data_IF_116568822019
#
_entry.id   IF_116568822019
#
_cell.length_a   1.000
_cell.length_b   1.000
_cell.length_c   1.000
_cell.angle_alpha   90.00
_cell.angle_beta   90.00
_cell.angle_gamma   90.00
#
_symmetry.space_group_name_H-M   'P 1'
#
loop_
_entity.id
_entity.type
_entity.pdbx_description
1 polymer ?
#
# COMPACT_ATOMS: atom_id res chain seq x y z
N UNK A 1 -4.74 -7.92 -2.89
CA UNK A 1 -4.76 -6.64 -2.23
C UNK A 1 -3.51 -6.08 -1.02
N UNK A 2 -2.65 -4.92 -1.64
CA UNK A 2 -1.92 -4.25 -0.35
C UNK A 2 -2.83 -3.02 -0.19
N UNK A 3 -1.97 -2.46 1.20
CA UNK A 3 -1.47 -1.01 1.31
C UNK A 3 -0.70 -0.45 1.86
N UNK A 4 0.08 0.79 1.49
CA UNK A 4 1.05 1.26 2.23
C UNK A 4 0.32 2.17 3.62
N UNK A 5 1.48 1.43 4.49
CA UNK A 5 1.79 2.17 5.83
C UNK A 5 3.08 2.65 6.03
N UNK A 6 2.83 3.93 7.23
CA UNK A 6 3.54 4.24 7.49
C UNK A 6 4.56 3.23 8.93
N UNK A 7 6.06 3.99 8.76
CA UNK A 7 6.56 3.21 9.85
C UNK A 7 5.96 2.98 10.93
N UNK A 8 5.70 4.22 11.58
CA UNK A 8 4.94 3.97 13.09
C UNK A 8 3.55 3.47 12.86
N UNK A 9 3.23 2.71 11.94
CA UNK A 9 2.22 1.35 11.97
C UNK A 9 2.36 0.39 12.18
N UNK A 10 3.48 0.18 11.49
CA UNK A 10 4.13 -1.61 11.93
C UNK A 10 4.23 -1.95 12.93
N UNK A 11 4.81 -1.77 14.21
CA UNK A 11 4.91 -2.01 15.39
C UNK A 11 3.65 -2.35 15.94
N UNK A 12 2.25 -1.42 15.92
CA UNK A 12 1.51 -1.48 16.59
C UNK A 12 0.45 -2.90 15.77
N UNK A 13 0.61 -2.88 14.58
CA UNK A 13 0.27 -4.40 13.85
C UNK A 13 1.29 -5.24 14.72
N UNK A 14 2.34 -5.72 14.54
CA UNK A 14 2.84 -6.42 14.60
C UNK A 14 2.89 -7.34 16.32
N UNK A 15 1.96 -6.16 17.29
CA UNK A 15 1.94 -6.75 18.29
C UNK A 15 0.85 -6.23 18.84
N UNK A 16 -0.36 -7.00 17.73
CA UNK A 16 -1.79 -6.63 17.55
C UNK A 16 -2.38 -5.69 18.48
N UNK A 17 -1.93 -4.42 18.73
CA UNK A 17 -2.34 -3.01 19.33
C UNK A 17 -3.14 -2.74 17.93
N UNK A 18 -3.04 -2.72 16.73
CA UNK A 18 -3.82 -2.44 15.74
C UNK A 18 -4.09 -3.82 14.96
N UNK A 19 -5.58 -4.26 14.69
CA UNK A 19 -5.85 -5.71 14.66
C UNK A 19 -7.15 -5.07 12.73
N UNK A 20 -7.55 -3.73 12.54
CA UNK A 20 -7.87 -3.20 11.48
C UNK A 20 -6.96 -2.76 10.23
N UNK A 21 -7.84 -2.81 9.00
CA UNK A 21 -6.90 -2.47 7.57
C UNK A 21 -8.88 -1.87 7.08
N UNK A 22 -8.55 -0.39 6.99
CA UNK A 22 -8.94 0.40 6.22
C UNK A 22 -8.67 1.24 5.04
N UNK A 23 -9.50 1.91 4.33
CA UNK A 23 -9.08 2.88 3.50
C UNK A 23 -8.35 2.77 2.03
N UNK A 24 -7.40 3.59 1.79
CA UNK A 24 -7.16 2.95 -0.05
C UNK A 24 -6.33 1.82 0.00
N UNK A 25 -6.29 1.03 -0.88
CA UNK A 25 -5.80 -0.61 -0.87
C UNK A 25 -5.79 -0.59 -2.53
N UNK A 26 -4.43 -0.86 -3.28
CA UNK A 26 -4.48 -1.34 -4.43
C UNK A 26 -4.19 -2.83 -4.58
N UNK A 27 -4.32 -3.06 -5.65
CA UNK A 27 -4.44 -4.76 -6.39
C UNK A 27 -2.50 -4.77 -6.74
N UNK A 28 -2.19 -5.39 -5.67
CA UNK A 28 -0.63 -5.98 -5.88
C UNK A 28 0.09 -6.44 -7.32
N UNK A 29 -0.79 -7.11 -7.60
CA UNK A 29 -0.20 -7.09 -9.39
C UNK A 29 0.18 -5.99 -9.89
N UNK A 30 -0.61 -4.92 -9.66
CA UNK A 30 -0.68 -3.63 -10.31
C UNK A 30 0.66 -2.57 -10.13
N UNK A 31 1.43 -2.73 -8.83
CA UNK A 31 2.24 -1.99 -7.95
C UNK A 31 3.13 -3.22 -7.03
N UNK A 32 3.74 -4.22 -8.08
CA UNK A 32 4.65 -4.75 -7.45
C UNK A 32 6.20 -3.83 -7.96
N UNK A 33 5.64 -2.97 -7.58
CA UNK A 33 7.46 -2.03 -6.92
C UNK A 33 8.95 -2.37 -6.17
N UNK A 34 10.10 -2.02 -6.86
CA UNK A 34 10.95 -2.25 -5.75
C UNK A 34 11.39 -0.98 -5.34
N UNK A 35 11.50 0.31 -5.32
CA UNK A 35 11.57 1.14 -4.97
C UNK A 35 10.42 2.38 -4.39
N UNK A 36 10.65 2.65 -3.15
CA UNK A 36 9.75 3.47 -2.02
C UNK A 36 8.93 4.91 -2.78
N UNK A 37 10.35 5.45 -3.48
CA UNK A 37 9.64 6.90 -4.64
C UNK A 37 8.06 6.40 -5.54
N UNK A 38 8.72 4.95 -5.81
CA UNK A 38 7.45 4.76 -7.00
C UNK A 38 6.05 4.21 -6.17
N UNK A 39 5.92 4.00 -5.27
CA UNK A 39 4.76 3.88 -4.63
C UNK A 39 4.23 5.16 -3.96
N UNK A 40 5.21 5.97 -3.65
CA UNK A 40 4.69 7.46 -3.16
C UNK A 40 4.45 8.20 -4.49
N UNK A 41 4.52 7.81 -5.46
CA UNK A 41 4.16 8.31 -6.83
C UNK A 41 2.88 7.83 -7.40
N UNK A 42 2.78 6.44 -7.58
CA UNK A 42 1.91 5.65 -8.62
C UNK A 42 0.53 5.80 -7.09
N UNK A 43 1.03 5.53 -5.55
CA UNK A 43 -0.21 5.50 -5.08
C UNK A 43 -1.07 6.83 -4.53
N UNK A 44 0.31 7.85 -5.25
CA UNK A 44 -0.40 9.44 -4.40
C UNK A 44 -0.64 9.58 -3.22
N UNK A 45 0.81 8.93 -2.52
CA UNK A 45 1.07 8.95 -0.93
C UNK A 45 0.91 10.06 -0.60
N UNK A 46 1.41 11.55 -1.24
CA UNK A 46 1.43 13.14 -0.66
C UNK A 46 0.58 13.47 -0.80
N UNK A 47 -0.48 13.34 -0.28
CA UNK A 47 -1.88 14.37 0.24
C UNK A 47 -1.66 14.82 1.31
N UNK A 48 -2.48 16.10 1.89
CA UNK A 48 -2.69 16.91 2.89
C UNK A 48 -2.42 15.63 4.68
N UNK A 49 -1.74 15.96 5.44
CA UNK A 49 -1.48 15.11 6.51
C UNK A 49 -0.90 13.65 6.22
N UNK A 50 -0.74 13.36 5.29
CA UNK A 50 0.36 11.95 4.96
C UNK A 50 1.49 11.82 6.22
N UNK A 51 1.66 10.60 6.33
CA UNK A 51 2.72 10.58 7.00
C UNK A 51 3.93 10.03 6.33
N UNK A 52 3.85 9.32 5.11
CA UNK A 52 4.72 9.57 3.38
C UNK A 52 5.38 10.47 2.86
N UNK A 53 6.73 10.84 3.03
CA UNK A 53 7.30 11.46 2.14
C UNK A 53 7.94 10.98 1.09
N UNK A 54 8.37 12.02 0.05
CA UNK A 54 9.26 11.21 -1.38
C UNK A 54 10.49 10.81 -1.23
N UNK A 55 11.12 11.67 0.05
CA UNK A 55 12.59 10.94 0.02
C UNK A 55 12.44 9.51 1.67
N UNK A 56 11.88 9.10 1.75
CA UNK A 56 11.64 7.86 2.45
C UNK A 56 12.33 6.72 1.88
N UNK A 57 13.59 6.72 2.59
CA UNK A 57 14.22 4.69 2.40
C UNK A 57 13.74 3.97 2.21
N UNK A 58 12.48 3.69 2.92
CA UNK A 58 11.59 2.65 3.51
C UNK A 58 10.15 2.91 3.40
N UNK A 59 9.21 1.95 3.02
CA UNK A 59 7.80 1.74 2.99
C UNK A 59 7.61 0.19 3.39
N UNK A 60 6.45 0.63 4.09
CA UNK A 60 6.14 -0.92 4.40
C UNK A 60 4.55 -1.24 3.46
N UNK A 61 4.11 -1.94 3.55
CA UNK A 61 3.13 -3.13 2.64
C UNK A 61 2.61 -3.86 3.88
N UNK A 62 1.15 -3.56 3.81
CA UNK A 62 -0.23 -4.69 4.24
C UNK A 62 -0.29 -5.33 3.41
N UNK A 63 0.15 -6.91 3.08
CA UNK A 63 -0.59 -7.61 1.75
C UNK A 63 -1.52 -8.79 1.93
N UNK A 64 -2.36 -8.69 1.70
CA UNK A 64 -3.39 -9.84 1.97
C UNK A 64 -4.48 -10.48 0.61
N UNK A 65 -4.81 -11.45 0.66
CA UNK A 65 -5.76 -12.47 -0.50
C UNK A 65 -7.00 -11.75 -0.22
N UNK A 66 -8.04 -11.44 -0.68
CA UNK A 66 -9.53 -10.94 -0.69
C UNK A 66 -10.49 -12.27 -1.23
N UNK A 67 -10.77 -12.44 0.23
CA UNK A 67 -11.57 -13.74 0.04
C UNK A 67 -13.09 -13.33 0.83
N UNK A 68 -14.19 -13.10 -0.32
CA UNK A 68 -15.52 -12.64 -0.06
C UNK A 68 -15.94 -11.39 0.01
N UNK A 69 -15.46 -10.56 -0.04
CA UNK A 69 -15.58 -8.99 -0.02
C UNK A 69 -14.58 -8.15 -1.11
N UNK A 70 -15.39 -7.92 -1.85
CA UNK A 70 -15.39 -7.05 -3.45
C UNK A 70 -14.41 -5.67 -3.02
N UNK A 71 -13.21 -5.09 -2.33
CA UNK A 71 -13.36 -3.78 -2.20
C UNK A 71 -13.62 -2.81 -3.78
N UNK A 72 -14.43 -1.67 -3.01
CA UNK A 72 -14.97 -0.66 -3.36
C UNK A 72 -14.24 -0.22 -4.43
N UNK A 73 -13.89 -0.03 -5.61
CA UNK A 73 -13.29 0.69 -6.55
C UNK A 73 -13.63 2.09 -6.67
N UNK A 74 -12.59 2.60 -6.22
CA UNK A 74 -12.72 4.35 -6.21
C UNK A 74 -12.39 4.71 -8.01
N UNK A 75 -12.80 5.26 -8.18
CA UNK A 75 -12.67 6.57 -9.92
C UNK A 75 -11.64 6.78 -9.25
N UNK A 76 -10.21 6.09 -10.49
CA UNK A 76 -9.00 6.25 -9.44
C UNK A 76 -8.82 7.98 -9.69
N UNK A 77 -7.12 8.45 -9.47
CA UNK A 77 -6.97 9.85 -9.85
C UNK A 77 -6.68 10.03 -11.52
N UNK A 78 -6.62 9.07 -12.15
CA UNK A 78 -6.64 8.83 -13.36
C UNK A 78 -8.24 9.46 -13.67
N UNK A 79 -9.12 8.85 -13.32
CA UNK A 79 -10.56 9.45 -13.40
C UNK A 79 -11.05 10.94 -13.12
N UNK A 80 -9.83 11.19 -11.46
CA UNK A 80 -10.12 12.55 -11.09
C UNK A 80 -9.26 13.44 -12.43
N UNK A 81 -8.43 13.11 -13.32
CA UNK A 81 -7.66 13.98 -14.35
C UNK A 81 -8.69 13.49 -15.75
N UNK A 82 -9.83 12.50 -15.74
CA UNK A 82 -10.63 12.80 -16.60
C UNK A 82 -11.70 13.54 -16.70
N UNK A 83 -12.28 14.11 -16.06
CA UNK A 83 -13.07 15.66 -15.96
C UNK A 83 -12.24 16.92 -15.93
N UNK A 84 -10.94 16.85 -15.71
CA UNK A 84 -9.92 17.71 -16.35
C UNK A 84 -9.29 17.52 -17.52
N UNK A 85 -9.82 17.04 -18.49
CA UNK A 85 -9.41 17.66 -19.58
C UNK A 85 -9.42 18.87 -20.13
N UNK A 86 -7.98 19.17 -19.31
CA UNK A 86 -6.96 20.37 -19.85
C UNK A 86 -6.23 19.94 -20.83
N UNK A 87 -6.33 20.59 -22.05
CA UNK A 87 -5.09 20.08 -23.38
C UNK A 87 -3.94 19.81 -22.75
N UNK A 88 -2.77 19.29 -22.95
CA UNK A 88 -1.21 18.57 -23.00
C UNK A 88 -1.02 20.24 -23.26
N UNK A 89 -0.38 20.97 -21.72
CA UNK A 89 -0.39 22.19 -21.71
C UNK A 89 0.70 21.96 -20.12
N UNK A 90 2.17 21.45 -20.35
CA UNK A 90 3.03 21.59 -19.31
C UNK A 90 3.42 20.09 -19.05
N UNK A 91 4.62 19.63 -19.57
CA UNK A 91 5.24 18.27 -19.68
C UNK A 91 5.31 17.86 -18.41
N UNK A 92 4.29 17.46 -18.18
CA UNK A 92 4.58 15.89 -17.22
C UNK A 92 4.84 14.92 -17.67
N UNK A 93 6.31 14.29 -17.03
CA UNK A 93 6.57 12.82 -17.69
C UNK A 93 5.02 11.85 -17.75
N UNK A 94 5.60 11.24 -18.81
CA UNK A 94 4.30 10.24 -19.44
C UNK A 94 4.99 9.16 -18.60
N UNK A 95 4.86 8.93 -17.66
CA UNK A 95 5.23 7.59 -16.52
C UNK A 95 4.20 6.84 -15.31
N UNK A 96 3.13 8.09 -15.24
CA UNK A 96 2.27 7.69 -14.35
C UNK A 96 1.65 6.69 -14.67
N UNK A 97 1.89 5.95 -14.35
CA UNK A 97 1.03 4.20 -14.49
C UNK A 97 -0.28 4.50 -13.71
N UNK A 98 -1.11 4.92 -14.06
CA UNK A 98 -2.63 5.02 -13.22
C UNK A 98 -2.96 3.73 -12.99
N UNK A 99 -2.35 3.06 -11.46
CA UNK A 99 -3.17 2.23 -10.69
C UNK A 99 -4.35 2.61 -10.34
N UNK A 100 -4.94 1.12 -10.65
CA UNK A 100 -6.47 1.74 -10.05
C UNK A 100 -6.31 1.51 -8.09
N UNK A 101 -7.00 2.47 -7.92
CA UNK A 101 -7.11 2.65 -6.05
C UNK A 101 -8.56 1.85 -6.15
N UNK A 102 -8.63 1.35 -4.91
CA UNK A 102 -10.08 0.73 -4.08
C UNK A 102 -9.78 1.39 -3.06
N UNK A 103 -11.12 1.30 -2.02
CA UNK A 103 -11.91 1.81 -0.89
C UNK A 103 -11.92 0.50 -0.18
N UNK A 104 -11.33 0.45 1.15
CA UNK A 104 -11.79 -0.88 1.75
C UNK A 104 -12.64 -0.54 3.53
N UNK A 105 -13.51 -0.61 3.14
CA UNK A 105 -14.24 -0.10 4.93
C UNK A 105 -13.69 -1.13 5.84
N UNK A 106 -13.56 -0.44 7.29
CA UNK A 106 -12.39 -1.33 7.99
C UNK A 106 -12.87 -2.86 8.13
N UNK A 107 -12.29 -3.84 8.05
CA UNK A 107 -12.34 -5.07 8.33
C UNK A 107 -11.04 -5.48 9.32
N UNK A 108 -10.88 -6.30 9.80
CA UNK A 108 -9.88 -7.09 10.83
C UNK A 108 -9.11 -7.70 9.85
N UNK A 109 -7.72 -7.92 10.30
CA UNK A 109 -6.35 -8.38 9.28
C UNK A 109 -6.65 -9.47 9.08
N UNK A 110 -7.00 -9.50 7.73
CA UNK A 110 -7.42 -11.11 7.59
C UNK A 110 -6.56 -12.36 7.49
N UNK A 111 -6.41 -13.82 7.89
CA UNK A 111 -5.47 -14.77 8.13
C UNK A 111 -4.81 -15.07 6.79
N UNK A 112 -3.66 -14.58 7.05
CA UNK A 112 -2.20 -14.92 5.77
C UNK A 112 -2.17 -13.24 5.62
N UNK A 113 -2.18 -12.32 5.77
CA UNK A 113 -2.16 -10.62 5.82
C UNK A 113 -0.06 -10.59 6.25
N UNK A 114 0.34 -10.83 5.38
CA UNK A 114 1.84 -10.59 5.24
C UNK A 114 2.16 -8.76 5.47
N UNK A 115 3.38 -8.63 5.98
CA UNK A 115 4.00 -7.33 6.29
C UNK A 115 5.44 -7.19 5.32
N UNK A 116 5.21 -6.72 4.11
CA UNK A 116 6.48 -6.15 3.85
C UNK A 116 7.44 -4.85 4.31
N UNK A 117 8.67 -4.98 4.06
CA UNK A 117 9.56 -3.60 4.01
C UNK A 117 9.93 -3.73 2.78
N UNK A 118 9.43 -2.71 1.90
CA UNK A 118 10.40 -2.08 0.63
C UNK A 118 11.45 -0.99 0.66
N UNK A 119 12.85 -1.52 0.27
CA UNK A 119 13.86 -0.60 0.07
C UNK A 119 14.46 -0.56 -1.22
N UNK A 120 15.15 0.24 -1.00
CA UNK A 120 15.37 0.66 -2.99
C UNK A 120 16.24 -1.17 -3.48
N UNK A 121 15.43 -1.74 -4.08
CA UNK A 121 15.16 -2.54 -5.27
C UNK A 121 15.28 -4.08 -4.11
N UNK A 122 14.79 -4.04 -3.10
CA UNK A 122 14.73 -5.03 -2.40
C UNK A 122 13.42 -5.14 -1.67
N UNK A 123 12.28 -6.77 -1.54
CA UNK A 123 11.38 -6.33 -0.69
C UNK A 123 11.53 -7.39 0.96
N UNK A 124 11.38 -6.97 1.72
CA UNK A 124 11.71 -7.62 3.01
C UNK A 124 10.38 -8.51 3.10
N UNK A 125 10.59 -9.81 3.69
CA UNK A 125 9.20 -10.09 4.29
C UNK A 125 9.59 -10.09 5.74
N UNK A 126 8.79 -8.97 6.68
CA UNK A 126 8.83 -8.96 7.73
C UNK A 126 8.05 -9.69 8.61
N UNK A 127 6.87 -10.24 8.72
CA UNK A 127 5.49 -11.64 9.00
C UNK A 127 4.78 -11.41 8.41
N UNK A 128 4.07 -12.96 8.75
CA UNK A 128 2.89 -13.10 8.32
C UNK A 128 1.62 -13.19 9.36
N UNK A 129 0.32 -12.76 9.87
CA UNK A 129 -0.66 -13.00 10.33
C UNK A 129 -1.39 -14.69 10.25
N UNK A 130 -1.24 -15.51 11.46
CA UNK A 130 -2.11 -16.48 11.33
C UNK A 130 -3.35 -16.70 12.14
N UNK A 131 -4.02 -15.52 12.15
CA UNK A 131 -5.69 -15.00 12.66
C UNK A 131 -5.30 -14.60 14.20
N UNK A 132 -4.36 -15.00 14.75
CA UNK A 132 -4.03 -14.73 16.33
C UNK A 132 -2.67 -13.96 16.74
N UNK A 133 -1.58 -13.82 16.17
CA UNK A 133 0.02 -13.67 16.17
C UNK A 133 0.58 -13.69 15.14
N UNK A 134 1.69 -12.48 14.83
CA UNK A 134 2.48 -12.01 13.71
C UNK A 134 3.76 -13.29 14.08
N UNK A 135 3.85 -14.11 12.70
CA UNK A 135 4.88 -15.11 12.51
C UNK A 135 5.77 -14.43 11.90
N UNK A 136 7.29 -13.86 12.13
CA UNK A 136 7.85 -13.37 11.48
C UNK A 136 9.30 -14.36 10.88
N UNK A 137 9.78 -14.38 10.18
CA UNK A 137 10.67 -15.49 9.58
C UNK A 137 11.61 -15.92 10.68
N UNK A 138 11.98 -16.85 10.90
CA UNK A 138 12.76 -17.76 12.28
C UNK A 138 14.41 -17.41 11.67
N UNK A 139 14.84 -15.86 12.40
CA UNK A 139 15.99 -15.79 12.62
C UNK A 139 16.58 -17.17 12.48
N UNK A 140 17.60 -17.69 10.90
CA UNK A 140 18.38 -18.50 10.88
C UNK A 140 19.30 -18.97 11.99
N UNK A 141 19.24 -19.57 12.76
CA UNK A 141 20.86 -20.22 13.42
C UNK A 141 21.70 -20.57 12.77
#
# INVERSE_FOLDING_TARGET
>A
MHKAIPPRLVEPYLTGRRSIISGYVYLAADSSFLYPAEFYDACGLGYEGSDFTPDMDQLYLLRWRTVGTEPLQVAGQAASMQWAAAPAAWGAPAHVLAITEFYTEPVPVPVGTEIFRIQSGQADFIARYDGQVWLSPAEGI
#
